data_IF_414347180726
#
_entry.id   IF_414347180726
#
_cell.length_a   1.000
_cell.length_b   1.000
_cell.length_c   1.000
_cell.angle_alpha   90.00
_cell.angle_beta   90.00
_cell.angle_gamma   90.00
#
_symmetry.space_group_name_H-M   'P 1'
#
loop_
_entity.id
_entity.type
_entity.pdbx_description
1 polymer ?
#
# COMPACT_ATOMS: atom_id res chain seq x y z
N UNK A 1 -6.99 -50.76 2.60
CA UNK A 1 -6.46 -49.49 1.80
C UNK A 1 -7.23 -49.07 1.26
N UNK A 2 -7.82 -47.99 0.87
CA UNK A 2 -8.70 -46.92 0.58
C UNK A 2 -8.15 -46.64 -0.71
N UNK A 3 -9.01 -47.34 -2.18
CA UNK A 3 -8.48 -47.02 -3.64
C UNK A 3 -9.09 -45.80 -3.78
N UNK A 4 -7.55 -45.08 -4.45
CA UNK A 4 -7.63 -43.78 -4.91
C UNK A 4 -8.48 -43.58 -5.81
N UNK A 5 -9.52 -42.57 -5.93
CA UNK A 5 -10.36 -42.14 -7.16
C UNK A 5 -9.70 -41.67 -8.30
N UNK A 6 -8.90 -41.04 -8.25
CA UNK A 6 -8.24 -40.24 -9.31
C UNK A 6 -6.87 -40.54 -9.94
N UNK A 7 -5.94 -40.39 -11.01
CA UNK A 7 -4.80 -40.47 -10.79
C UNK A 7 -4.46 -39.24 -10.94
N UNK A 8 -2.53 -39.20 -11.06
CA UNK A 8 -1.99 -37.70 -11.21
C UNK A 8 -2.29 -36.82 -12.42
N UNK A 9 -2.54 -37.70 -13.57
CA UNK A 9 -3.12 -37.47 -14.82
C UNK A 9 -4.03 -36.88 -14.88
N UNK A 10 -4.95 -37.84 -14.45
CA UNK A 10 -6.50 -37.11 -14.47
C UNK A 10 -6.70 -35.84 -13.52
N UNK A 11 -5.98 -35.49 -12.77
CA UNK A 11 -6.17 -34.51 -11.66
C UNK A 11 -5.14 -33.45 -12.98
N UNK A 12 -4.49 -33.58 -13.43
CA UNK A 12 -3.86 -32.54 -14.37
C UNK A 12 -4.87 -32.12 -15.20
N UNK A 13 -5.09 -33.15 -15.77
CA UNK A 13 -6.41 -33.05 -17.26
C UNK A 13 -7.52 -32.13 -16.47
N UNK A 14 -8.23 -32.95 -15.30
CA UNK A 14 -9.61 -31.57 -15.17
C UNK A 14 -8.30 -30.30 -14.35
N UNK A 15 -7.56 -30.19 -13.87
CA UNK A 15 -7.18 -28.45 -13.49
C UNK A 15 -6.66 -27.55 -14.50
N UNK A 16 -6.01 -28.56 -16.13
CA UNK A 16 -6.22 -28.13 -17.23
C UNK A 16 -7.32 -27.87 -18.04
N UNK A 17 -8.09 -28.63 -17.69
CA UNK A 17 -9.89 -27.95 -18.16
C UNK A 17 -10.35 -27.29 -17.91
N UNK A 18 -10.23 -27.08 -16.43
CA UNK A 18 -10.99 -25.74 -15.59
C UNK A 18 -9.85 -24.30 -15.98
N UNK A 19 -8.89 -24.32 -16.22
CA UNK A 19 -7.97 -23.27 -16.19
C UNK A 19 -8.58 -22.74 -17.79
N UNK A 20 -8.62 -23.62 -18.72
CA UNK A 20 -9.20 -23.37 -20.00
C UNK A 20 -10.45 -22.49 -20.02
N UNK A 21 -11.39 -22.92 -19.01
CA UNK A 21 -12.98 -23.11 -19.15
C UNK A 21 -12.92 -21.15 -18.27
N UNK A 22 -12.36 -21.39 -17.49
CA UNK A 22 -12.03 -20.33 -16.87
C UNK A 22 -10.79 -18.61 -17.13
N UNK A 23 -10.38 -19.11 -17.68
CA UNK A 23 -9.27 -18.25 -18.49
C UNK A 23 -8.38 -17.41 -17.41
N UNK A 24 -8.14 -18.58 -16.31
CA UNK A 24 -7.28 -17.72 -15.20
C UNK A 24 -6.81 -19.47 -14.31
N UNK A 25 -5.38 -18.89 -14.01
CA UNK A 25 -5.57 -20.03 -12.80
C UNK A 25 -6.37 -20.16 -11.42
N UNK A 26 -6.92 -21.45 -11.73
CA UNK A 26 -7.74 -21.79 -10.73
C UNK A 26 -7.76 -21.74 -9.22
N UNK A 27 -8.43 -21.16 -8.54
CA UNK A 27 -8.32 -21.11 -7.17
C UNK A 27 -9.58 -21.89 -6.82
N UNK A 28 -9.21 -22.99 -5.32
CA UNK A 28 -9.93 -23.63 -4.22
C UNK A 28 -11.33 -23.47 -4.69
N UNK A 29 -11.47 -21.79 -4.23
CA UNK A 29 -13.26 -21.29 -4.40
C UNK A 29 -13.44 -21.79 -5.91
N UNK A 30 -12.82 -21.60 -6.97
CA UNK A 30 -12.82 -22.11 -8.66
C UNK A 30 -13.94 -23.36 -8.21
N UNK A 31 -12.91 -24.14 -7.94
CA UNK A 31 -13.29 -25.63 -7.96
C UNK A 31 -13.96 -26.02 -7.13
N UNK A 32 -14.48 -25.69 -6.22
CA UNK A 32 -15.94 -25.78 -5.04
C UNK A 32 -17.21 -25.17 -6.03
N UNK A 33 -17.01 -24.37 -6.77
CA UNK A 33 -17.85 -23.45 -7.49
C UNK A 33 -18.44 -24.83 -9.11
N UNK A 34 -17.30 -25.69 -9.13
CA UNK A 34 -17.38 -26.38 -10.12
C UNK A 34 -17.84 -27.72 -9.89
N UNK A 35 -19.42 -27.83 -10.64
CA UNK A 35 -19.82 -28.99 -10.46
C UNK A 35 -18.82 -30.02 -11.38
N UNK A 36 -19.04 -31.95 -10.98
CA UNK A 36 -18.15 -32.69 -11.70
C UNK A 36 -16.41 -32.28 -11.77
N UNK A 37 -16.10 -31.84 -10.51
CA UNK A 37 -14.46 -31.39 -10.65
C UNK A 37 -13.97 -32.33 -9.21
N UNK A 38 -12.96 -32.53 -9.66
CA UNK A 38 -12.47 -33.65 -8.15
C UNK A 38 -12.10 -31.95 -7.17
N UNK A 39 -12.65 -32.78 -5.76
CA UNK A 39 -12.30 -31.56 -4.79
C UNK A 39 -10.58 -31.07 -4.44
N UNK A 40 -10.70 -30.09 -3.81
CA UNK A 40 -9.47 -29.37 -3.75
C UNK A 40 -8.78 -30.83 -2.64
N UNK A 41 -9.51 -31.14 -1.93
CA UNK A 41 -8.84 -32.25 -0.98
C UNK A 41 -8.32 -33.25 -1.86
N UNK A 42 -8.66 -33.67 -2.61
CA UNK A 42 -8.06 -34.73 -3.66
C UNK A 42 -6.90 -34.26 -4.05
N UNK A 43 -6.46 -32.76 -4.63
CA UNK A 43 -4.96 -32.22 -5.02
C UNK A 43 -4.52 -32.07 -4.09
N UNK A 44 -4.68 -32.17 -2.42
CA UNK A 44 -3.97 -31.96 -1.13
C UNK A 44 -3.68 -33.05 -0.95
N UNK A 45 -4.65 -33.77 -1.04
CA UNK A 45 -3.43 -35.94 -0.53
C UNK A 45 -2.76 -36.21 -1.79
N UNK A 46 -2.98 -35.54 -2.83
CA UNK A 46 -2.06 -36.11 -4.43
C UNK A 46 -0.56 -35.47 -4.24
N UNK A 47 -0.64 -34.24 -3.73
CA UNK A 47 0.67 -33.01 -4.36
C UNK A 47 1.25 -32.61 -2.63
N UNK A 48 0.44 -32.85 -1.94
CA UNK A 48 0.67 -32.14 -0.20
C UNK A 48 0.10 -30.83 -0.22
N UNK A 49 0.07 -29.95 -1.17
CA UNK A 49 -1.00 -28.83 -0.92
C UNK A 49 -1.46 -28.58 -2.49
N UNK A 50 -2.28 -27.79 -2.36
CA UNK A 50 -3.04 -26.97 -3.54
C UNK A 50 -1.46 -26.06 -4.44
N UNK A 51 -1.53 -25.32 -3.10
CA UNK A 51 -0.25 -24.53 -3.94
C UNK A 51 0.89 -25.06 -5.07
N UNK A 52 1.23 -26.67 -4.66
CA UNK A 52 2.15 -27.27 -5.37
C UNK A 52 1.43 -28.11 -6.80
N UNK A 53 0.04 -28.08 -6.65
CA UNK A 53 -0.66 -28.44 -7.80
C UNK A 53 -0.63 -27.64 -8.48
N UNK A 54 -0.38 -26.22 -7.96
CA UNK A 54 -0.71 -24.90 -9.35
C UNK A 54 0.23 -24.61 -9.48
N UNK A 55 1.83 -25.17 -8.73
CA UNK A 55 3.01 -24.69 -9.45
C UNK A 55 3.38 -25.40 -10.24
N UNK A 56 3.00 -26.95 -10.69
CA UNK A 56 3.00 -27.77 -11.40
C UNK A 56 2.11 -27.71 -13.15
N UNK A 57 1.69 -27.09 -12.80
CA UNK A 57 -0.03 -27.45 -13.46
C UNK A 57 -0.24 -25.72 -14.36
N UNK A 58 -0.18 -25.02 -13.11
CA UNK A 58 -0.58 -23.54 -13.65
C UNK A 58 0.24 -22.65 -14.97
N UNK A 59 -0.40 -22.45 -15.67
CA UNK A 59 -0.17 -21.66 -17.13
C UNK A 59 0.56 -20.06 -16.21
N UNK A 60 1.81 -20.16 -16.37
CA UNK A 60 2.54 -18.30 -15.62
C UNK A 60 2.14 -17.64 -16.67
N UNK A 61 1.63 -17.70 -17.83
CA UNK A 61 0.89 -16.18 -19.01
C UNK A 61 -0.42 -15.93 -18.37
N UNK A 62 -1.88 -17.22 -17.89
CA UNK A 62 -2.92 -16.23 -17.40
C UNK A 62 -2.69 -15.31 -16.10
N UNK A 63 -1.33 -15.38 -15.02
CA UNK A 63 -0.96 -14.58 -14.24
C UNK A 63 -0.43 -13.08 -14.75
N UNK A 64 -0.11 -12.89 -15.79
CA UNK A 64 0.48 -11.76 -16.50
C UNK A 64 -0.19 -10.67 -16.15
N UNK A 65 0.11 -9.71 -16.19
CA UNK A 65 -0.35 -8.34 -15.71
C UNK A 65 0.75 -6.69 -16.09
N UNK A 66 0.30 -5.79 -16.80
CA UNK A 66 1.01 -4.74 -17.18
C UNK A 66 1.30 -4.00 -15.63
N UNK A 67 2.30 -3.45 -14.90
CA UNK A 67 2.93 -2.65 -14.39
C UNK A 67 2.32 -1.66 -14.05
N UNK A 68 1.70 -1.16 -12.56
CA UNK A 68 0.84 0.15 -13.02
C UNK A 68 2.05 1.49 -12.81
N UNK A 69 3.42 0.86 -13.19
CA UNK A 69 4.63 2.29 -12.92
C UNK A 69 4.82 2.39 -14.37
N UNK A 70 5.58 1.22 -14.54
CA UNK A 70 6.25 1.35 -15.97
C UNK A 70 5.87 0.00 -17.29
N UNK A 71 4.41 -0.26 -17.07
CA UNK A 71 3.77 -0.98 -17.93
C UNK A 71 4.72 -2.53 -18.19
N UNK A 72 5.37 -2.46 -17.83
CA UNK A 72 6.10 -3.65 -18.32
C UNK A 72 5.15 -5.04 -17.46
N UNK A 73 4.93 -5.76 -18.70
CA UNK A 73 4.52 -7.42 -18.30
C UNK A 73 5.03 -8.33 -17.29
N UNK A 74 4.44 -8.44 -16.22
CA UNK A 74 5.43 -9.28 -14.85
C UNK A 74 4.27 -10.13 -14.35
N UNK A 75 4.47 -11.57 -14.09
CA UNK A 75 3.94 -12.67 -13.19
C UNK A 75 3.56 -12.28 -11.90
N UNK A 76 2.40 -11.85 -11.40
CA UNK A 76 1.78 -11.44 -10.01
C UNK A 76 2.01 -12.51 -8.97
N UNK A 77 2.51 -12.58 -8.02
CA UNK A 77 2.74 -13.65 -6.86
C UNK A 77 1.28 -13.15 -6.06
N UNK A 78 0.63 -11.90 -5.34
CA UNK A 78 -0.63 -12.22 -4.85
C UNK A 78 -1.08 -11.27 -5.47
N UNK A 79 -2.57 -11.46 -5.51
CA UNK A 79 -3.70 -10.91 -5.83
C UNK A 79 -4.06 -9.26 -6.01
N UNK A 80 -3.40 -8.51 -4.80
CA UNK A 80 -3.08 -7.11 -4.61
C UNK A 80 -1.70 -6.64 -5.39
N UNK A 81 -0.98 -7.14 -5.83
CA UNK A 81 0.37 -6.78 -6.09
C UNK A 81 0.06 -5.87 -7.66
N UNK A 82 0.52 -4.85 -7.86
CA UNK A 82 0.27 -3.92 -9.40
C UNK A 82 1.23 -3.55 -9.52
N UNK A 83 2.83 -4.11 -9.30
CA UNK A 83 3.85 -3.33 -9.57
C UNK A 83 4.84 -4.37 -9.62
N UNK A 84 5.37 -4.51 -10.99
CA UNK A 84 6.94 -5.60 -11.24
C UNK A 84 7.69 -6.07 -10.14
N UNK A 85 8.18 -4.66 -9.38
CA UNK A 85 9.25 -4.66 -8.16
C UNK A 85 8.76 -3.73 -7.44
N UNK A 86 9.78 -3.91 -5.78
CA UNK A 86 9.71 -2.89 -4.91
C UNK A 86 10.20 -1.48 -5.19
N UNK A 87 10.84 -1.14 -6.70
CA UNK A 87 11.04 -0.44 -7.15
C UNK A 87 10.42 0.51 -8.12
N UNK A 88 9.59 -0.02 -8.51
CA UNK A 88 8.02 0.34 -9.28
C UNK A 88 7.19 0.76 -8.02
N UNK A 89 6.83 0.13 -7.33
CA UNK A 89 6.14 0.59 -6.11
C UNK A 89 7.01 1.56 -5.70
N UNK A 90 8.11 2.22 -5.03
CA UNK A 90 8.38 3.31 -4.73
C UNK A 90 8.11 4.36 -5.44
N UNK A 91 8.57 4.62 -6.80
CA UNK A 91 8.80 5.27 -8.30
C UNK A 91 7.45 5.93 -7.99
N UNK A 92 6.38 4.89 -8.31
CA UNK A 92 4.87 5.40 -7.95
C UNK A 92 4.65 6.47 -7.54
N UNK A 93 5.14 5.59 -6.00
CA UNK A 93 4.13 6.34 -4.55
C UNK A 93 5.05 7.85 -4.67
N UNK A 94 6.62 8.37 -5.06
CA UNK A 94 6.87 9.10 -4.83
C UNK A 94 6.48 10.08 -5.92
N UNK A 95 6.43 9.85 -7.04
CA UNK A 95 5.78 10.18 -8.59
C UNK A 95 4.16 11.22 -7.81
N UNK A 96 3.32 10.21 -6.70
CA UNK A 96 1.73 10.45 -6.38
C UNK A 96 2.30 11.58 -5.47
N UNK A 97 3.75 12.15 -4.41
CA UNK A 97 3.75 13.28 -3.53
C UNK A 97 3.78 14.18 -5.28
N UNK A 98 2.77 15.00 -5.42
CA UNK A 98 2.50 16.14 -6.66
C UNK A 98 3.66 16.88 -6.57
N UNK A 99 4.23 16.92 -7.76
CA UNK A 99 5.11 18.50 -7.56
C UNK A 99 3.80 19.58 -7.22
N UNK A 100 2.80 19.02 -7.85
CA UNK A 100 1.56 20.31 -7.43
C UNK A 100 1.71 20.71 -5.23
N UNK A 101 2.40 19.36 -4.76
CA UNK A 101 2.33 19.25 -2.96
C UNK A 101 3.38 20.40 -2.76
N UNK A 102 4.57 20.63 -2.89
CA UNK A 102 5.65 21.28 -2.81
C UNK A 102 5.65 22.82 -2.97
N UNK A 103 5.21 23.32 -4.27
CA UNK A 103 4.74 24.63 -4.49
C UNK A 103 3.64 25.20 -3.65
N UNK A 104 2.57 24.77 -2.88
CA UNK A 104 2.05 25.05 -2.11
C UNK A 104 2.39 24.68 -0.83
N UNK A 105 3.18 23.69 -0.53
CA UNK A 105 4.29 23.61 1.13
C UNK A 105 5.35 24.74 1.24
N UNK A 106 5.65 25.28 0.03
CA UNK A 106 6.91 26.22 0.27
C UNK A 106 5.80 27.63 0.39
N UNK A 107 4.83 27.83 -0.31
CA UNK A 107 4.08 28.87 0.11
C UNK A 107 3.47 28.97 1.75
N UNK A 108 2.71 27.70 2.06
CA UNK A 108 2.31 27.77 3.51
C UNK A 108 3.25 27.76 4.32
N UNK A 109 4.61 27.54 4.30
CA UNK A 109 5.41 27.85 5.01
C UNK A 109 6.02 29.04 5.11
N UNK A 110 6.15 29.70 4.28
CA UNK A 110 6.02 31.27 4.00
C UNK A 110 4.79 31.88 4.69
N UNK A 111 3.69 31.68 4.45
CA UNK A 111 2.51 32.16 5.35
C UNK A 111 2.85 32.25 6.69
N UNK A 112 3.30 30.61 7.13
CA UNK A 112 3.86 30.35 8.72
C UNK A 112 4.70 30.80 9.39
N UNK A 113 5.74 31.95 8.18
CA UNK A 113 6.75 32.65 8.70
C UNK A 113 7.86 32.13 8.42
N UNK A 114 7.82 30.64 8.04
CA UNK A 114 9.28 30.15 7.35
C UNK A 114 10.60 29.99 8.70
N UNK A 115 10.18 29.82 9.69
CA UNK A 115 10.81 29.92 10.97
C UNK A 115 10.48 28.45 11.89
N UNK A 116 11.05 27.49 12.93
CA UNK A 116 10.49 27.22 13.29
C UNK A 116 9.74 27.20 14.87
N UNK A 117 8.77 27.28 14.85
CA UNK A 117 7.97 27.33 15.66
C UNK A 117 8.49 27.79 17.99
N UNK A 118 9.26 26.46 17.71
CA UNK A 118 10.50 26.46 18.84
C UNK A 118 11.58 27.04 19.26
N UNK A 119 12.30 27.52 17.90
CA UNK A 119 13.68 27.93 17.65
C UNK A 119 13.70 28.78 16.49
N UNK A 120 14.95 29.53 16.13
CA UNK A 120 15.55 30.22 15.16
C UNK A 120 15.59 29.52 13.81
N UNK A 121 15.21 28.03 13.69
CA UNK A 121 15.70 27.87 12.59
C UNK A 121 15.23 27.71 11.64
N UNK A 122 16.05 27.88 10.36
CA UNK A 122 14.86 28.28 9.31
C UNK A 122 15.02 27.49 7.82
N UNK A 123 15.43 26.31 7.95
CA UNK A 123 16.35 25.51 6.67
C UNK A 123 15.39 24.36 6.23
N UNK A 124 15.48 23.71 7.10
CA UNK A 124 14.80 22.18 6.85
C UNK A 124 12.65 22.11 7.98
N UNK A 125 12.00 23.17 7.42
CA UNK A 125 10.69 23.17 8.14
C UNK A 125 9.45 22.31 7.86
N UNK A 126 9.42 21.20 8.86
CA UNK A 126 7.69 20.75 8.22
C UNK A 126 6.77 21.13 8.70
N UNK A 127 5.55 20.79 8.10
CA UNK A 127 4.56 21.66 8.65
C UNK A 127 3.80 20.25 9.79
N UNK A 128 3.43 21.04 10.64
CA UNK A 128 2.24 20.02 11.74
C UNK A 128 1.30 20.68 11.90
N UNK A 129 0.05 20.00 12.42
CA UNK A 129 -0.76 20.33 12.35
C UNK A 129 -1.10 19.60 13.92
N UNK A 130 -2.07 20.83 15.24
CA UNK A 130 -2.22 20.88 16.30
C UNK A 130 -3.41 19.64 16.76
N UNK A 131 -4.10 19.17 15.70
CA UNK A 131 -4.87 17.85 15.87
C UNK A 131 -4.17 16.98 16.10
N UNK A 132 -4.13 16.11 17.04
CA UNK A 132 -3.39 14.76 17.36
C UNK A 132 -3.97 13.42 16.64
N UNK A 133 -4.32 13.84 14.86
CA UNK A 133 -4.44 13.27 13.87
C UNK A 133 -3.32 13.15 12.84
N UNK A 134 -3.04 11.99 12.06
CA UNK A 134 -1.71 11.84 11.47
C UNK A 134 -1.94 13.46 10.33
N UNK A 135 -0.69 13.43 10.52
CA UNK A 135 -0.64 14.91 9.43
C UNK A 135 -0.37 14.46 7.55
N UNK A 136 -0.97 14.90 6.97
CA UNK A 136 -1.79 15.16 5.51
C UNK A 136 -1.67 16.08 4.50
N UNK A 137 -0.99 15.68 3.58
CA UNK A 137 -0.92 16.93 2.45
C UNK A 137 -2.16 17.45 1.89
N UNK A 138 -3.40 16.46 1.78
CA UNK A 138 -4.43 16.63 1.70
C UNK A 138 -5.19 18.43 3.01
N UNK A 139 -4.87 17.76 4.06
CA UNK A 139 -5.33 18.77 5.11
C UNK A 139 -4.81 20.06 4.86
N UNK A 140 -3.48 19.42 4.77
CA UNK A 140 -2.35 21.34 4.27
C UNK A 140 -3.06 21.88 2.80
N UNK A 141 -3.32 21.19 2.15
CA UNK A 141 -4.35 21.83 1.08
C UNK A 141 -5.43 22.27 1.14
N UNK A 142 -6.44 21.50 2.07
CA UNK A 142 -7.77 22.20 2.41
C UNK A 142 -7.52 23.47 2.90
N UNK A 143 -6.79 23.25 4.23
CA UNK A 143 -6.77 24.70 4.78
C UNK A 143 -6.07 25.69 3.97
N UNK A 144 -4.94 25.56 3.24
CA UNK A 144 -4.69 26.55 2.51
C UNK A 144 -5.74 26.78 1.26
N UNK A 145 -6.52 26.29 0.95
CA UNK A 145 -7.77 26.47 -0.01
C UNK A 145 -8.61 27.44 0.70
N UNK A 146 -8.81 27.16 2.28
CA UNK A 146 -10.22 27.88 2.82
C UNK A 146 -9.08 29.05 3.42
N UNK A 147 -8.13 28.94 3.46
CA UNK A 147 -7.19 30.25 4.33
C UNK A 147 -7.38 30.17 6.03
N UNK A 148 -7.64 28.75 6.56
CA UNK A 148 -7.55 28.68 7.53
C UNK A 148 -6.25 27.85 7.93
N UNK A 149 -4.98 28.76 8.20
CA UNK A 149 -4.08 27.62 8.78
C UNK A 149 -3.84 28.07 10.23
N UNK A 150 -4.51 28.22 10.81
CA UNK A 150 -4.44 28.59 12.18
C UNK A 150 -3.96 27.23 13.42
N UNK A 151 -4.46 25.82 12.81
CA UNK A 151 -4.40 24.79 13.21
C UNK A 151 -2.16 24.26 13.09
N UNK A 152 -2.05 25.07 12.31
CA UNK A 152 -0.50 24.09 11.50
C UNK A 152 0.59 25.31 12.22
N UNK A 153 1.72 24.71 12.62
CA UNK A 153 2.87 25.40 12.81
C UNK A 153 3.91 24.80 12.04
N UNK A 154 5.20 25.44 11.87
CA UNK A 154 6.13 25.08 11.54
C UNK A 154 7.75 24.45 12.45
N UNK A 155 7.57 23.41 12.38
CA UNK A 155 8.76 22.86 13.61
C UNK A 155 10.38 22.51 12.71
N UNK A 156 11.69 22.21 13.32
CA UNK A 156 12.57 21.85 12.73
C UNK A 156 12.23 20.08 12.88
N UNK A 157 13.22 19.66 12.09
CA UNK A 157 13.15 18.02 12.35
C UNK A 157 13.32 17.44 13.63
N UNK A 158 14.76 18.00 14.41
CA UNK A 158 14.14 17.95 16.11
C UNK A 158 13.35 18.03 16.82
N UNK A 159 12.57 18.99 16.79
CA UNK A 159 11.35 19.48 17.66
C UNK A 159 10.00 18.80 17.19
N UNK A 160 10.04 18.58 15.36
CA UNK A 160 9.15 17.00 15.12
C UNK A 160 9.19 15.76 15.37
N UNK A 161 10.67 15.76 15.51
CA UNK A 161 10.79 14.79 16.06
C UNK A 161 10.37 14.14 17.77
N UNK A 162 10.72 15.28 18.86
CA UNK A 162 10.44 15.10 20.11
C UNK A 162 8.98 15.05 20.24
N UNK A 163 7.78 15.74 19.64
CA UNK A 163 6.75 15.56 19.16
C UNK A 163 6.21 13.86 18.90
N UNK A 164 6.39 12.83 18.10
CA UNK A 164 6.33 11.80 17.27
C UNK A 164 7.03 11.09 18.71
N UNK A 165 8.00 11.11 19.30
CA UNK A 165 8.68 10.52 20.41
C UNK A 165 8.01 10.62 21.51
N UNK A 166 7.04 11.54 21.37
CA UNK A 166 6.36 12.19 23.14
C UNK A 166 7.35 12.75 23.83
N UNK A 167 8.61 13.02 23.84
CA UNK A 167 9.86 14.08 24.51
C UNK A 167 9.71 15.22 24.54
N UNK A 168 7.96 15.26 24.03
CA UNK A 168 7.67 16.61 24.19
C UNK A 168 6.29 16.93 23.82
N UNK A 169 5.40 17.54 24.43
CA UNK A 169 4.28 18.12 24.32
C UNK A 169 3.71 19.36 24.04
N UNK A 170 3.28 19.20 22.90
CA UNK A 170 2.52 20.90 22.32
C UNK A 170 1.07 20.34 23.01
N UNK A 171 0.27 21.47 23.44
CA UNK A 171 -1.11 21.69 23.78
C UNK A 171 -1.10 23.40 23.46
N UNK A 172 -2.60 23.34 23.49
CA UNK A 172 -3.13 24.62 23.22
C UNK A 172 -3.83 25.28 24.28
N UNK A 173 -3.58 26.25 24.60
CA UNK A 173 -4.51 26.83 25.84
C UNK A 173 -4.87 28.49 25.56
N UNK A 174 -5.97 28.33 25.51
CA UNK A 174 -6.88 29.56 24.69
C UNK A 174 -6.05 29.90 23.40
N UNK A 175 -5.41 31.09 23.77
CA UNK A 175 -5.04 31.26 21.86
C UNK A 175 -3.16 31.37 22.08
N UNK A 176 -2.88 30.51 23.10
CA UNK A 176 -1.20 30.48 23.02
C UNK A 176 -1.20 29.05 23.16
N UNK A 177 0.86 28.67 22.27
CA UNK A 177 0.46 27.29 21.91
C UNK A 177 1.48 27.37 23.03
N UNK A 178 1.57 26.13 23.76
CA UNK A 178 2.50 25.64 25.04
C UNK A 178 3.03 24.41 24.38
N UNK A 179 4.54 24.60 24.90
CA UNK A 179 5.26 23.30 24.61
C UNK A 179 5.94 23.01 25.95
N UNK A 180 5.89 21.64 26.49
CA UNK A 180 6.52 21.38 27.65
C UNK A 180 7.24 20.00 27.02
N UNK A 181 8.66 19.93 27.08
CA UNK A 181 9.63 19.20 27.28
C UNK A 181 9.65 17.83 28.28
#
# INVERSE_FOLDING_TARGET
>A
MHKRKYTKEQLEFYFKKLMDKIKKIPREEDLEKAKGYPSVQTYVDRFGSWQNAVNLFGNKKLSERRCANCGKLFVRSKKTNKFCSKKCLMLFHSKKSSKYTKAIDNKVKQILGGTCFICDFTYFLEIHCLDNKKDSNHKVLTAYNKKNLHDFILLCPNHHMMLHKKLAKLSRKENDLIWQE
#
